data_IF_603299697953
#
_entry.id   IF_603299697953
#
_cell.length_a   1.000
_cell.length_b   1.000
_cell.length_c   1.000
_cell.angle_alpha   90.00
_cell.angle_beta   90.00
_cell.angle_gamma   90.00
#
_symmetry.space_group_name_H-M   'P 1'
#
loop_
_entity.id
_entity.type
_entity.pdbx_description
1 polymer ?
#
# COMPACT_ATOMS: atom_id res chain seq x y z
N UNK A 1 -6.25 -23.43 -0.36
CA UNK A 1 -7.43 -22.37 -0.67
C UNK A 1 -7.19 -21.27 0.28
N UNK A 2 -6.19 -20.20 -0.27
CA UNK A 2 -5.51 -19.09 0.12
C UNK A 2 -6.37 -18.25 0.83
N UNK A 3 -6.19 -17.74 2.21
CA UNK A 3 -7.86 -17.03 3.11
C UNK A 3 -7.52 -15.96 2.84
N UNK A 4 -8.77 -15.09 2.60
CA UNK A 4 -9.00 -14.20 2.12
C UNK A 4 -8.94 -12.55 3.32
N UNK A 5 -7.87 -11.60 2.71
CA UNK A 5 -7.51 -10.45 3.69
C UNK A 5 -8.78 -9.39 3.47
N UNK A 6 -8.41 -8.71 4.49
CA UNK A 6 -9.27 -7.50 4.33
C UNK A 6 -8.43 -6.29 4.24
N UNK A 7 -8.24 -5.11 3.22
CA UNK A 7 -7.00 -3.89 3.39
C UNK A 7 -8.06 -2.69 3.58
N UNK A 8 -7.72 -1.98 4.83
CA UNK A 8 -7.96 -0.54 4.63
C UNK A 8 -7.04 -0.10 3.81
N UNK A 9 -7.28 0.41 2.19
CA UNK A 9 -6.37 1.21 1.77
C UNK A 9 -6.45 2.98 1.84
N UNK A 10 -6.09 3.26 2.84
CA UNK A 10 -6.52 4.58 3.44
C UNK A 10 -5.22 5.82 2.35
N UNK A 11 -5.84 7.22 2.60
CA UNK A 11 -4.95 8.04 2.08
C UNK A 11 -3.66 7.93 2.67
N UNK A 12 -3.85 7.87 4.07
CA UNK A 12 -2.69 8.30 4.79
C UNK A 12 -2.31 7.01 5.44
N UNK A 13 -2.41 6.16 6.06
CA UNK A 13 -1.74 4.63 6.59
C UNK A 13 -3.22 3.98 5.90
N UNK A 14 -2.44 2.56 5.48
CA UNK A 14 -2.87 1.52 5.12
C UNK A 14 -3.33 0.15 6.56
N UNK A 15 -4.09 -0.34 5.99
CA UNK A 15 -4.00 -1.74 7.37
C UNK A 15 -4.54 -3.31 6.53
N UNK A 16 -3.90 -3.84 6.76
CA UNK A 16 -4.03 -5.60 6.54
C UNK A 16 -4.67 -6.34 7.69
N UNK A 17 -6.18 -6.79 7.18
CA UNK A 17 -6.28 -7.94 8.47
C UNK A 17 -7.28 -9.10 8.19
N UNK A 18 -7.13 -10.68 8.72
CA UNK A 18 -7.37 -11.74 8.14
C UNK A 18 -8.88 -12.02 9.47
N UNK A 19 -9.50 -12.67 9.12
CA UNK A 19 -10.17 -13.70 10.09
C UNK A 19 -9.75 -15.24 10.26
N UNK A 20 -9.61 -14.97 11.58
CA UNK A 20 -9.10 -16.19 12.77
C UNK A 20 -10.03 -16.76 13.56
N UNK A 21 -10.55 -17.92 13.53
CA UNK A 21 -11.52 -18.47 14.50
C UNK A 21 -12.91 -17.77 14.65
N UNK A 22 -13.02 -17.09 13.97
CA UNK A 22 -14.50 -16.52 13.12
C UNK A 22 -14.01 -14.48 14.06
N UNK A 23 -13.03 -14.10 14.40
CA UNK A 23 -12.80 -13.09 15.11
C UNK A 23 -11.67 -12.31 14.20
N UNK A 24 -11.44 -10.85 13.71
CA UNK A 24 -10.67 -10.22 13.06
C UNK A 24 -9.78 -9.75 13.79
N UNK A 25 -8.42 -10.44 13.08
CA UNK A 25 -7.37 -9.68 13.46
C UNK A 25 -6.46 -9.06 12.76
N UNK A 26 -5.73 -7.69 13.29
CA UNK A 26 -4.88 -6.91 12.63
C UNK A 26 -3.83 -7.43 12.53
N UNK A 27 -3.38 -7.27 10.78
CA UNK A 27 -1.67 -8.00 10.96
C UNK A 27 -0.87 -6.99 11.46
N UNK A 28 0.31 -7.25 11.79
CA UNK A 28 1.53 -6.35 11.82
C UNK A 28 2.20 -6.42 10.53
N UNK A 29 3.09 -4.92 10.44
CA UNK A 29 3.80 -5.13 9.11
C UNK A 29 4.96 -5.64 9.86
N UNK A 30 6.12 -5.82 8.69
CA UNK A 30 7.69 -6.15 8.44
C UNK A 30 7.92 -5.27 10.05
N UNK A 31 7.41 -3.79 10.30
CA UNK A 31 8.15 -3.12 11.45
C UNK A 31 7.51 -3.03 12.00
N UNK A 32 6.59 -3.82 12.53
CA UNK A 32 6.01 -4.22 14.13
C UNK A 32 5.31 -3.51 13.89
N UNK A 33 4.11 -2.57 13.14
CA UNK A 33 3.44 -1.58 13.25
C UNK A 33 1.87 -2.20 12.71
N UNK A 34 0.94 -2.14 13.64
CA UNK A 34 -0.69 -2.33 12.54
C UNK A 34 -1.04 -1.38 12.07
N UNK A 35 -0.14 -0.23 11.27
CA UNK A 35 -0.50 0.34 10.15
C UNK A 35 1.00 0.54 9.40
N UNK A 36 0.29 0.90 7.96
CA UNK A 36 1.69 0.99 7.13
C UNK A 36 1.11 2.59 6.45
N UNK A 37 2.55 3.36 6.68
CA UNK A 37 2.08 4.76 5.89
C UNK A 37 1.74 4.56 3.98
N UNK A 38 1.18 5.20 3.92
CA UNK A 38 0.26 5.18 2.03
C UNK A 38 1.64 6.16 1.66
N UNK A 39 2.69 5.76 1.23
CA UNK A 39 3.77 6.19 1.37
C UNK A 39 4.58 5.20 0.32
N UNK A 40 4.66 5.52 -1.12
CA UNK A 40 6.04 4.99 -1.93
C UNK A 40 7.30 5.69 -2.21
N UNK A 41 7.97 5.33 -2.44
CA UNK A 41 9.32 6.23 -2.98
C UNK A 41 10.43 5.27 -3.69
N UNK A 42 11.06 5.75 -4.53
CA UNK A 42 11.88 5.35 -5.40
C UNK A 42 13.29 5.90 -4.72
N UNK A 43 14.47 5.12 -4.34
CA UNK A 43 15.79 5.30 -4.45
C UNK A 43 16.26 5.63 -5.07
N UNK A 44 17.74 5.72 -5.31
CA UNK A 44 18.61 6.34 -6.16
C UNK A 44 19.08 5.22 -7.23
N UNK A 45 18.72 3.88 -6.10
CA UNK A 45 19.23 2.70 -6.88
C UNK A 45 18.38 1.94 -7.44
N UNK A 46 17.11 2.68 -7.75
CA UNK A 46 15.91 1.73 -8.41
C UNK A 46 14.89 1.47 -7.70
N UNK A 47 15.36 1.06 -6.00
CA UNK A 47 14.74 0.59 -4.99
C UNK A 47 13.30 1.06 -4.41
N UNK A 48 12.61 0.21 -4.72
CA UNK A 48 11.16 1.07 -4.33
C UNK A 48 10.75 0.77 -3.22
N UNK A 49 10.72 1.86 -2.17
CA UNK A 49 10.69 2.11 -0.70
C UNK A 49 8.80 2.12 -0.31
N UNK A 50 8.22 1.55 0.46
CA UNK A 50 6.94 1.34 0.81
C UNK A 50 7.15 1.58 2.26
N UNK A 51 5.84 2.35 2.64
CA UNK A 51 5.78 2.78 4.08
C UNK A 51 6.48 3.56 5.02
N UNK A 52 7.28 3.05 6.28
CA UNK A 52 7.76 4.10 7.12
C UNK A 52 9.07 3.81 6.54
N UNK A 53 9.88 2.75 6.46
CA UNK A 53 10.97 3.26 4.98
C UNK A 53 10.89 4.42 4.04
N UNK A 54 10.24 3.98 3.19
CA UNK A 54 9.88 5.44 2.26
C UNK A 54 9.71 7.19 2.92
N UNK A 55 8.73 6.94 3.79
CA UNK A 55 8.18 8.04 5.05
C UNK A 55 9.17 8.78 5.06
N UNK A 56 10.36 8.07 5.70
CA UNK A 56 11.47 8.70 6.31
C UNK A 56 12.20 9.44 5.67
N UNK A 57 12.25 9.53 4.65
CA UNK A 57 13.09 9.93 3.25
C UNK A 57 12.50 10.92 2.44
N UNK A 58 10.91 11.14 3.06
CA UNK A 58 10.22 12.19 2.57
C UNK A 58 10.80 13.34 2.15
N UNK A 59 11.38 13.85 3.11
CA UNK A 59 12.15 15.51 3.17
C UNK A 59 13.58 15.49 2.21
N UNK A 60 14.16 14.14 2.32
CA UNK A 60 15.71 14.07 1.43
C UNK A 60 15.27 13.68 -0.24
N UNK A 61 14.48 13.09 -0.21
CA UNK A 61 13.66 12.49 -1.40
C UNK A 61 12.62 12.94 -1.61
N UNK A 62 12.07 14.70 -1.94
CA UNK A 62 10.70 14.80 -2.42
C UNK A 62 10.36 14.52 -3.54
N UNK A 63 11.28 14.64 -4.63
CA UNK A 63 11.10 14.72 -6.46
C UNK A 63 10.80 13.09 -6.25
N UNK A 64 11.03 11.88 -5.42
CA UNK A 64 10.56 10.54 -5.48
C UNK A 64 9.96 10.07 -4.47
N UNK A 65 9.69 10.71 -3.74
CA UNK A 65 8.30 10.46 -2.39
C UNK A 65 6.81 10.59 -2.91
N UNK A 66 6.10 9.75 -3.13
CA UNK A 66 4.60 10.15 -3.70
C UNK A 66 4.22 9.73 -2.03
N UNK A 67 3.13 10.60 -1.85
CA UNK A 67 2.34 11.04 -0.54
C UNK A 67 1.00 10.91 -1.14
N UNK A 68 -0.30 10.56 -0.39
CA UNK A 68 -1.72 10.92 -0.55
C UNK A 68 -2.15 10.40 -1.62
N UNK A 69 -1.58 9.39 -2.70
CA UNK A 69 -1.77 9.38 -3.66
C UNK A 69 -3.29 8.53 -4.43
N UNK A 70 -4.14 8.37 -2.97
CA UNK A 70 -5.41 7.82 -3.36
C UNK A 70 -6.22 9.09 -3.75
N UNK A 71 -5.97 10.40 -3.56
CA UNK A 71 -6.83 10.94 -3.96
C UNK A 71 -6.79 11.61 -5.24
N UNK A 72 -5.67 10.73 -6.31
CA UNK A 72 -5.64 11.21 -7.44
C UNK A 72 -6.00 9.60 -8.11
N UNK A 73 -6.64 9.13 -7.26
CA UNK A 73 -7.14 7.50 -7.76
C UNK A 73 -8.55 8.51 -8.98
N UNK A 74 -9.31 7.18 -10.02
CA UNK A 74 -10.12 7.41 -10.79
C UNK A 74 -9.62 8.70 -11.83
N UNK A 75 -8.42 8.98 -11.57
CA UNK A 75 -7.66 10.64 -12.43
C UNK A 75 -7.14 10.08 -13.86
N UNK A 76 -6.50 10.89 -14.25
CA UNK A 76 -5.97 10.28 -15.37
C UNK A 76 -4.17 10.98 -14.85
N UNK A 77 -3.90 11.13 -13.43
CA UNK A 77 -2.90 11.70 -13.49
C UNK A 77 -1.39 10.35 -13.07
N UNK A 78 -0.67 11.22 -13.39
CA UNK A 78 1.23 10.72 -13.52
C UNK A 78 1.76 11.29 -12.94
N UNK A 79 2.53 9.97 -12.34
CA UNK A 79 4.35 10.89 -11.78
C UNK A 79 5.60 10.48 -12.58
N UNK A 80 5.91 11.14 -13.22
CA UNK A 80 7.47 10.57 -13.82
C UNK A 80 8.45 10.37 -12.99
N UNK A 81 9.22 8.89 -13.17
CA UNK A 81 10.26 9.06 -12.10
C UNK A 81 11.57 8.04 -13.15
N UNK A 82 12.44 9.06 -13.41
CA UNK A 82 13.25 8.65 -14.28
C UNK A 82 13.37 8.54 -15.92
N UNK A 83 12.00 9.10 -16.39
CA UNK A 83 11.80 8.96 -17.75
C UNK A 83 11.06 7.75 -17.85
N UNK A 84 10.01 7.48 -16.95
CA UNK A 84 8.84 6.17 -16.73
C UNK A 84 7.74 7.04 -15.95
N UNK A 85 6.64 6.89 -16.36
CA UNK A 85 5.10 7.54 -16.14
C UNK A 85 4.61 6.55 -15.29
N UNK A 86 3.88 6.54 -13.64
CA UNK A 86 3.21 5.67 -12.84
C UNK A 86 2.12 6.25 -12.87
N UNK A 87 1.56 5.41 -12.93
CA UNK A 87 -0.18 5.83 -12.76
C UNK A 87 -0.95 6.28 -11.22
N UNK A 88 -1.62 6.35 -10.51
CA UNK A 88 -2.03 6.36 -9.25
C UNK A 88 -2.58 5.31 -8.76
N UNK A 89 -2.99 3.91 -9.66
CA UNK A 89 -3.56 2.98 -9.67
C UNK A 89 -1.70 2.46 -9.64
N UNK A 90 -1.00 2.07 -9.91
CA UNK A 90 0.72 1.46 -10.13
C UNK A 90 1.10 1.69 -8.54
N UNK A 91 0.97 3.25 -8.15
CA UNK A 91 1.72 3.56 -7.28
C UNK A 91 0.69 2.67 -6.03
N UNK A 92 -0.18 2.73 -6.11
CA UNK A 92 -1.35 2.41 -4.96
C UNK A 92 -1.11 0.47 -4.57
N UNK A 93 -0.71 0.12 -6.00
CA UNK A 93 -0.18 -1.27 -6.24
C UNK A 93 0.84 -1.54 -5.43
N UNK A 94 1.78 -0.75 -5.27
CA UNK A 94 3.04 -0.86 -4.46
C UNK A 94 2.78 -0.99 -2.82
N UNK A 95 1.57 0.05 -2.82
CA UNK A 95 0.91 -0.33 -1.00
C UNK A 95 0.49 -1.57 -0.78
N UNK A 96 -0.21 -2.04 -1.69
CA UNK A 96 -0.92 -3.47 -1.42
C UNK A 96 -0.08 -4.62 -1.78
N UNK A 97 0.65 -4.24 -3.04
CA UNK A 97 2.20 -5.13 -2.61
C UNK A 97 3.02 -5.66 -1.50
N UNK A 98 2.92 -4.62 -0.27
CA UNK A 98 3.66 -4.70 1.03
C UNK A 98 2.85 -5.16 1.42
N UNK A 99 1.59 -5.31 2.05
CA UNK A 99 0.32 -5.52 2.37
C UNK A 99 -0.06 -6.99 2.60
N UNK A 100 0.89 -7.25 1.13
CA UNK A 100 0.57 -8.71 0.81
C UNK A 100 1.43 -9.17 1.36
N UNK A 101 2.79 -9.04 0.94
CA UNK A 101 4.00 -9.40 2.01
C UNK A 101 3.85 -9.51 3.29
N UNK A 102 3.52 -8.67 3.87
CA UNK A 102 3.12 -8.79 5.49
C UNK A 102 2.19 -9.42 5.91
N UNK A 103 1.19 -9.98 4.86
CA UNK A 103 0.16 -11.12 5.84
C UNK A 103 0.45 -12.36 5.22
N UNK A 104 0.97 -12.37 4.17
CA UNK A 104 1.81 -13.29 3.92
C UNK A 104 2.85 -13.94 4.48
N UNK A 105 3.54 -13.24 4.85
CA UNK A 105 4.97 -13.48 5.94
C UNK A 105 4.18 -14.11 7.60
N UNK A 106 3.21 -13.39 7.98
CA UNK A 106 2.49 -13.63 9.41
C UNK A 106 1.50 -15.00 8.85
N UNK A 107 1.15 -15.25 7.68
CA UNK A 107 0.13 -16.68 7.68
C UNK A 107 0.72 -17.51 6.70
N UNK A 108 1.77 -17.53 6.63
CA UNK A 108 2.72 -18.78 6.49
C UNK A 108 2.10 -19.48 5.05
N UNK A 109 1.72 -18.40 4.34
CA UNK A 109 0.64 -19.00 2.50
C UNK A 109 0.68 -18.14 2.20
N UNK A 110 0.24 -18.06 0.82
CA UNK A 110 -0.20 -17.20 -0.44
C UNK A 110 -1.69 -16.83 0.08
N UNK A 111 -1.71 -15.73 -0.36
CA UNK A 111 -2.82 -14.34 -0.04
C UNK A 111 -2.97 -14.19 -1.36
N UNK A 112 -3.95 -14.48 -2.07
CA UNK A 112 -4.94 -14.01 -3.43
C UNK A 112 -5.91 -13.71 -3.60
N UNK A 113 -6.71 -13.41 -2.29
CA UNK A 113 -8.06 -12.65 -2.38
C UNK A 113 -7.84 -11.42 -1.30
N UNK A 114 -8.63 -10.66 -2.13
CA UNK A 114 -8.91 -9.21 -0.71
C UNK A 114 -9.79 -9.03 -0.80
N UNK A 115 -10.63 -8.39 0.26
CA UNK A 115 -11.50 -7.25 0.09
C UNK A 115 -11.01 -5.95 0.32
N UNK A 116 -10.81 -4.74 -0.18
CA UNK A 116 -10.29 -3.61 -0.58
C UNK A 116 -11.60 -2.56 -0.08
N UNK A 117 -11.06 -1.82 0.89
CA UNK A 117 -12.14 -0.49 1.14
C UNK A 117 -12.13 0.65 0.30
N UNK A 118 -12.86 1.37 -0.01
CA UNK A 118 -12.83 2.44 -0.84
C UNK A 118 -13.72 3.71 0.12
N UNK A 119 -13.73 5.03 -0.30
CA UNK A 119 -14.66 5.69 0.35
C UNK A 119 -16.37 5.89 -0.32
N UNK A 120 -16.86 5.75 0.64
CA UNK A 120 -18.03 5.63 0.08
C UNK A 120 -18.77 6.89 -0.68
N UNK A 121 -18.55 7.68 -1.02
CA UNK A 121 -18.69 8.64 -2.46
C UNK A 121 -17.26 8.50 -3.83
N UNK A 122 -16.53 7.52 -3.75
CA UNK A 122 -15.95 7.14 -4.72
C UNK A 122 -17.29 6.67 -5.46
N UNK A 123 -16.88 6.99 -7.06
CA UNK A 123 -17.52 6.60 -8.47
C UNK A 123 -16.79 5.66 -9.12
N UNK A 124 -17.38 5.11 -10.60
CA UNK A 124 -17.29 3.77 -11.15
C UNK A 124 -16.09 4.16 -12.18
N UNK A 125 -15.02 5.14 -11.83
CA UNK A 125 -13.96 6.22 -12.83
C UNK A 125 -12.73 5.48 -12.81
#
# INVERSE_FOLDING_TARGET
>A
MGKAVGIDLGTTNSVVAVLEGGEPIVIANAEGSRTTPSVVAFAKDGEVLVGEVAKRQAITNPGRTIRSVKREMGTSWKVDIDGKDYTAQEISARTLQKLKRDAEAYLGTTVDRAVITVPAYFDDA
#
